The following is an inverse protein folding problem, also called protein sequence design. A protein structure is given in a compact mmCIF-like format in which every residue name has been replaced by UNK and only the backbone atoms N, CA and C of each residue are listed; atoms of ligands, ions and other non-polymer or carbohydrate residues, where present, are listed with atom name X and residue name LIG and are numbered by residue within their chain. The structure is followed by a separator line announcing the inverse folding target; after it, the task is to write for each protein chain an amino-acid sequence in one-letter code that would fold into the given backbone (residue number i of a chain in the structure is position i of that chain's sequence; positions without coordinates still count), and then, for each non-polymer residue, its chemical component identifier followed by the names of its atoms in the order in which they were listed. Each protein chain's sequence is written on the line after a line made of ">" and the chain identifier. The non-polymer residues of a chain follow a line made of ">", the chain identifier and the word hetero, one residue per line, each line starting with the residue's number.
data_IF_698719830709
#
_entry.id   IF_698719830709
#
_cell.length_a   1.000
_cell.length_b   1.000
_cell.length_c   1.000
_cell.angle_alpha   90.00
_cell.angle_beta   90.00
_cell.angle_gamma   90.00
#
_symmetry.space_group_name_H-M   'P 1'
#
loop_
_entity.id
_entity.type
_entity.pdbx_description
1 polymer ?
#
# COMPACT_ATOMS: atom_id res chain seq x y z
N UNK A 1 6.48 31.06 7.20
CA UNK A 1 5.79 31.35 6.31
C UNK A 1 4.59 31.87 7.12
N UNK A 2 3.86 32.23 7.68
CA UNK A 2 2.78 32.38 8.51
C UNK A 2 1.63 32.68 7.42
N UNK A 3 0.45 31.72 7.48
CA UNK A 3 -0.38 32.01 6.63
C UNK A 3 -0.40 31.56 5.48
N UNK A 4 -0.05 30.94 4.89
CA UNK A 4 -0.19 29.65 3.63
C UNK A 4 -0.56 28.34 3.68
N UNK A 5 -1.52 27.62 3.12
CA UNK A 5 -2.10 26.82 3.14
C UNK A 5 -1.77 25.81 2.01
N UNK A 6 -1.09 24.65 2.23
CA UNK A 6 0.14 23.71 2.09
C UNK A 6 -1.13 22.35 2.01
N UNK A 7 -1.08 21.34 0.28
CA UNK A 7 -1.46 20.44 0.68
C UNK A 7 -0.67 19.48 -0.54
N UNK A 8 -0.54 18.37 0.15
CA UNK A 8 -0.11 17.45 -0.23
C UNK A 8 -0.93 15.93 -0.40
N UNK A 9 -0.42 14.53 -1.71
CA UNK A 9 -0.43 13.97 -1.40
C UNK A 9 -0.06 12.55 -0.17
N UNK A 10 -1.12 12.46 0.72
CA UNK A 10 0.06 10.87 1.16
C UNK A 10 0.54 9.67 0.77
N UNK A 11 0.35 9.22 0.33
CA UNK A 11 0.73 8.12 -0.88
C UNK A 11 0.65 8.02 -1.88
N UNK A 12 1.32 7.00 -2.81
CA UNK A 12 0.36 7.30 -4.49
C UNK A 12 1.85 7.68 -4.86
N UNK A 13 2.93 8.29 -4.59
CA UNK A 13 4.12 9.10 -5.64
C UNK A 13 4.79 7.54 -6.52
N UNK A 14 5.18 8.34 -7.70
CA UNK A 14 5.79 7.98 -8.38
C UNK A 14 7.00 9.14 -9.20
N UNK A 15 7.04 10.01 -7.96
CA UNK A 15 8.32 11.05 -8.48
C UNK A 15 9.04 10.51 -7.34
N UNK A 16 9.97 10.08 -8.12
CA UNK A 16 11.49 9.65 -6.87
C UNK A 16 12.46 10.56 -6.02
N UNK A 17 12.13 12.01 -6.04
CA UNK A 17 12.84 13.01 -5.46
C UNK A 17 11.94 13.38 -4.21
N UNK A 18 10.51 12.99 -3.94
CA UNK A 18 9.64 12.55 -2.83
C UNK A 18 10.12 11.67 -1.64
N UNK A 19 10.66 12.51 -0.07
CA UNK A 19 11.65 11.47 0.59
C UNK A 19 10.13 10.88 1.29
N UNK A 20 10.10 9.86 1.01
CA UNK A 20 8.45 9.73 1.46
C UNK A 20 8.75 8.96 3.21
N UNK A 21 9.75 8.46 3.71
CA UNK A 21 10.10 7.92 4.67
C UNK A 21 10.39 9.22 5.99
N UNK A 22 10.39 10.57 5.61
CA UNK A 22 10.05 11.70 6.18
C UNK A 22 8.41 12.25 6.18
N UNK A 23 7.88 11.36 5.41
CA UNK A 23 6.47 11.69 5.86
C UNK A 23 6.07 10.20 6.36
N UNK A 24 5.94 9.71 6.44
CA UNK A 24 5.41 7.98 6.78
C UNK A 24 5.92 7.33 8.46
N UNK A 25 5.20 6.47 9.13
CA UNK A 25 6.30 5.96 9.78
C UNK A 25 5.96 4.34 9.70
N UNK A 26 7.07 4.13 10.04
CA UNK A 26 7.95 2.11 9.53
C UNK A 26 7.09 1.85 10.62
N UNK A 27 6.23 0.60 10.47
CA UNK A 27 5.67 -0.49 11.31
C UNK A 27 6.79 -1.27 11.45
N UNK A 28 6.55 -1.49 13.04
CA UNK A 28 7.23 -2.32 14.22
C UNK A 28 5.79 -3.88 14.52
N UNK A 29 6.74 -4.68 14.67
CA UNK A 29 6.08 -5.84 15.76
C UNK A 29 5.25 -5.45 17.10
N UNK A 30 5.86 -4.67 17.56
CA UNK A 30 5.45 -3.85 18.95
C UNK A 30 4.40 -2.72 19.06
N UNK A 31 3.91 -2.47 17.92
CA UNK A 31 3.16 -1.14 17.46
C UNK A 31 2.02 -1.72 17.95
N UNK A 32 1.14 -1.12 18.96
CA UNK A 32 -0.15 -1.28 19.53
C UNK A 32 -1.29 -1.23 18.57
N UNK A 33 -1.00 -0.37 17.57
CA UNK A 33 -1.85 -0.38 16.09
C UNK A 33 -1.35 -0.87 15.03
N UNK A 34 -0.72 -2.23 15.03
CA UNK A 34 -0.26 -2.73 14.02
C UNK A 34 -1.58 -3.66 13.40
N UNK A 35 -1.82 -3.41 12.20
CA UNK A 35 -3.14 -3.54 11.53
C UNK A 35 -2.98 -5.31 11.43
N UNK A 36 -3.93 -5.58 11.66
CA UNK A 36 -4.36 -7.40 11.75
C UNK A 36 -4.64 -8.21 10.45
N UNK A 37 -4.72 -6.78 9.35
CA UNK A 37 -5.26 -7.43 8.18
C UNK A 37 -4.00 -6.45 7.66
N UNK A 38 -3.54 -6.71 6.28
CA UNK A 38 -2.75 -6.09 5.06
C UNK A 38 -3.32 -6.78 3.71
N UNK A 39 -3.99 -6.15 3.33
CA UNK A 39 -4.62 -6.66 1.84
C UNK A 39 -4.41 -5.92 0.80
N UNK A 40 -4.31 -6.80 -0.19
CA UNK A 40 -3.63 -5.54 -1.69
C UNK A 40 -4.63 -6.27 -2.99
N UNK A 41 -5.79 -5.67 -3.05
CA UNK A 41 -6.27 -6.10 -4.41
C UNK A 41 -5.84 -5.71 -6.03
N UNK A 42 -5.93 -6.90 -6.54
CA UNK A 42 -5.22 -7.14 -7.87
C UNK A 42 -6.59 -7.58 -8.78
N UNK A 43 -5.72 -8.41 -10.03
CA UNK A 43 -6.86 -8.47 -11.38
C UNK A 43 -6.07 -9.68 -11.56
N UNK A 44 -6.93 -11.30 -12.10
CA UNK A 44 -6.50 -12.08 -12.11
C UNK A 44 -5.26 -12.49 -13.21
N UNK A 45 -5.12 -11.85 -13.95
CA UNK A 45 -4.52 -11.74 -14.97
C UNK A 45 -2.43 -11.12 -14.60
N UNK A 46 -2.93 -10.64 -13.35
CA UNK A 46 -1.18 -10.34 -12.99
C UNK A 46 -0.87 -11.46 -11.74
N UNK A 47 -1.84 -12.53 -11.26
CA UNK A 47 -1.45 -13.34 -10.07
C UNK A 47 0.01 -14.04 -10.67
N UNK A 48 -0.15 -14.66 -12.42
CA UNK A 48 1.16 -15.35 -12.80
C UNK A 48 2.22 -14.63 -12.45
N UNK A 49 2.61 -13.11 -12.89
CA UNK A 49 3.49 -12.41 -12.48
C UNK A 49 3.77 -12.21 -11.30
N UNK A 50 2.84 -11.98 -10.31
CA UNK A 50 2.99 -12.08 -8.88
C UNK A 50 3.34 -13.54 -8.17
N UNK A 51 2.98 -14.29 -8.47
CA UNK A 51 3.81 -15.54 -7.90
C UNK A 51 4.93 -16.08 -7.96
N UNK A 52 5.57 -15.48 -9.57
CA UNK A 52 7.03 -15.38 -10.30
C UNK A 52 7.96 -14.49 -9.68
N UNK A 53 7.23 -13.00 -9.31
CA UNK A 53 8.18 -12.18 -8.98
C UNK A 53 7.56 -11.74 -7.36
N UNK A 54 6.37 -11.92 -6.71
CA UNK A 54 6.37 -11.40 -5.82
C UNK A 54 5.55 -10.17 -6.49
N UNK A 55 4.96 -8.88 -5.27
CA UNK A 55 4.56 -7.54 -5.50
C UNK A 55 5.65 -6.96 -5.70
N UNK A 56 5.27 -5.99 -6.73
CA UNK A 56 6.08 -4.84 -7.12
C UNK A 56 5.62 -3.67 -7.25
N UNK A 57 5.94 -2.38 -6.87
CA UNK A 57 5.58 -1.03 -6.97
C UNK A 57 5.28 -0.67 -7.76
N UNK A 58 4.17 -0.17 -8.61
CA UNK A 58 3.34 0.22 -10.32
C UNK A 58 3.35 -0.91 -10.78
N UNK A 59 3.48 -2.38 -10.28
CA UNK A 59 2.94 -3.63 -10.94
C UNK A 59 4.44 -3.44 -12.27
N UNK A 60 3.78 -4.52 -13.04
CA UNK A 60 4.93 -4.32 -14.40
C UNK A 60 5.65 -3.25 -15.02
N UNK A 61 5.42 -2.06 -14.73
CA UNK A 61 5.85 -0.48 -14.88
C UNK A 61 7.21 -0.19 -13.79
N UNK A 62 6.94 -0.53 -12.89
CA UNK A 62 7.75 -0.42 -11.48
C UNK A 62 8.22 1.16 -11.04
N UNK A 63 6.42 2.01 -11.29
CA UNK A 63 7.16 3.64 -11.30
C UNK A 63 6.58 4.03 -10.20
N UNK A 64 5.61 3.22 -9.27
CA UNK A 64 5.75 3.80 -7.65
C UNK A 64 6.94 3.43 -7.09
N UNK A 65 6.66 4.71 -6.00
CA UNK A 65 8.19 4.36 -4.86
C UNK A 65 7.10 3.12 -3.67
N UNK A 66 5.84 2.82 -4.03
CA UNK A 66 6.06 1.97 -3.22
C UNK A 66 4.74 0.85 -3.14
N UNK A 67 4.66 -0.21 -2.40
CA UNK A 67 3.29 -1.05 -2.98
C UNK A 67 2.68 -0.85 -1.63
N UNK A 68 0.83 -0.68 -2.46
CA UNK A 68 -0.06 -0.40 -1.73
C UNK A 68 -0.68 -1.39 -0.48
N UNK A 69 -1.30 -1.20 0.52
CA UNK A 69 -2.38 -2.13 1.03
C UNK A 69 -3.28 -1.53 1.69
N UNK A 70 -4.19 -2.38 2.26
CA UNK A 70 -5.09 -1.53 3.30
C UNK A 70 -5.26 -2.60 4.32
N UNK A 71 -5.75 -1.49 5.39
CA UNK A 71 -5.75 -2.37 6.82
C UNK A 71 -6.91 -3.00 7.37
N UNK A 72 -7.81 -3.37 6.79
CA UNK A 72 -9.11 -3.72 6.67
C UNK A 72 -9.89 -5.06 5.39
N UNK A 73 -10.75 -5.54 5.65
CA UNK A 73 -11.66 -6.26 4.50
C UNK A 73 -11.84 -5.57 3.28
N UNK A 74 -11.75 -5.85 2.16
CA UNK A 74 -12.54 -5.30 1.29
C UNK A 74 -13.92 -4.92 1.18
N UNK A 75 -14.21 -3.94 1.05
CA UNK A 75 -15.89 -3.69 1.18
C UNK A 75 -15.84 -2.83 2.63
N UNK A 76 -15.09 -2.79 3.65
CA UNK A 76 -15.09 -2.54 4.77
C UNK A 76 -15.07 -1.10 4.42
N UNK A 77 -16.27 -0.05 4.95
CA UNK A 77 -16.47 0.75 5.19
C UNK A 77 -15.42 2.04 5.62
N UNK A 78 -14.25 1.63 6.71
CA UNK A 78 -13.43 2.39 6.62
C UNK A 78 -12.27 2.65 5.76
N UNK A 79 -12.17 1.41 4.45
CA UNK A 79 -11.45 1.74 3.61
C UNK A 79 -11.62 2.32 2.44
N UNK A 80 -11.68 3.89 2.67
CA UNK A 80 -11.51 5.01 1.66
C UNK A 80 -10.95 5.22 0.08
N UNK A 81 -9.59 4.81 0.67
CA UNK A 81 -9.07 4.10 -0.55
C UNK A 81 -7.66 3.24 -0.24
N UNK A 82 -6.81 3.16 -1.46
CA UNK A 82 -5.90 2.22 -0.94
C UNK A 82 -6.27 0.30 -1.98
N UNK A 83 -7.81 0.56 -2.25
CA UNK A 83 -7.98 -0.78 -3.32
C UNK A 83 -9.01 -0.08 -4.18
N UNK A 84 -8.96 -0.65 -5.81
CA UNK A 84 -9.60 0.01 -6.43
C UNK A 84 -11.09 -0.67 -6.69
N UNK A 85 -11.85 -0.18 -6.69
CA UNK A 85 -13.58 -0.92 -6.45
C UNK A 85 -13.80 -2.31 -7.48
N UNK A 86 -12.59 -2.10 -8.56
CA UNK A 86 -12.89 -3.21 -9.51
C UNK A 86 -11.96 -4.43 -9.69
N UNK A 87 -11.22 -4.50 -8.33
CA UNK A 87 -10.31 -5.69 -8.00
C UNK A 87 -11.23 -7.36 -7.94
N UNK A 88 -10.43 -8.11 -8.55
CA UNK A 88 -11.47 -9.06 -9.31
C UNK A 88 -10.89 -9.80 -7.72
N UNK A 89 -9.34 -10.14 -7.45
CA UNK A 89 -8.83 -10.87 -6.55
C UNK A 89 -8.08 -10.07 -5.42
N UNK A 90 -8.14 -10.52 -3.94
CA UNK A 90 -7.29 -9.78 -2.67
C UNK A 90 -6.30 -11.01 -2.14
N UNK A 91 -5.44 -10.41 -2.19
CA UNK A 91 -4.31 -11.04 -2.18
C UNK A 91 -3.74 -10.37 -0.27
N UNK A 92 -3.66 -11.33 0.79
CA UNK A 92 -3.43 -11.28 2.13
C UNK A 92 -2.01 -11.86 2.58
N UNK A 93 -1.70 -10.42 3.06
CA UNK A 93 -0.14 -10.56 3.58
C UNK A 93 -0.29 -10.94 4.99
N UNK A 94 0.84 -12.34 5.41
CA UNK A 94 1.20 -12.26 6.51
C UNK A 94 1.82 -10.97 7.66
N UNK A 95 1.70 -10.00 7.37
CA UNK A 95 2.40 -8.78 8.04
C UNK A 95 3.61 -9.14 8.66
N UNK A 96 2.74 -9.81 9.98
CA UNK A 96 4.26 -10.50 10.99
C UNK A 96 5.24 -10.82 10.68
N UNK A 97 5.21 -11.66 9.33
CA UNK A 97 6.27 -12.88 9.22
C UNK A 97 6.77 -11.57 7.73
N UNK A 98 6.19 -10.56 7.24
CA UNK A 98 6.96 -9.09 6.58
C UNK A 98 7.88 -8.50 7.15
N UNK A 99 7.08 -8.24 8.27
CA UNK A 99 8.26 -7.45 9.12
C UNK A 99 9.23 -7.86 9.98
N UNK A 100 9.14 -9.64 9.96
CA UNK A 100 10.36 -10.20 10.78
C UNK A 100 11.85 -10.64 9.57
#
# INVERSE_FOLDING_TARGET
>A
IEGETFVRASQGHSIKVVADEQLLKSLDLADADLPEICAHGTYHRHLPAIGHRGLIAGGEHGDRNHIHFVPYEPGDGRVISGMRYNVEVVLYINLKRALS
#
